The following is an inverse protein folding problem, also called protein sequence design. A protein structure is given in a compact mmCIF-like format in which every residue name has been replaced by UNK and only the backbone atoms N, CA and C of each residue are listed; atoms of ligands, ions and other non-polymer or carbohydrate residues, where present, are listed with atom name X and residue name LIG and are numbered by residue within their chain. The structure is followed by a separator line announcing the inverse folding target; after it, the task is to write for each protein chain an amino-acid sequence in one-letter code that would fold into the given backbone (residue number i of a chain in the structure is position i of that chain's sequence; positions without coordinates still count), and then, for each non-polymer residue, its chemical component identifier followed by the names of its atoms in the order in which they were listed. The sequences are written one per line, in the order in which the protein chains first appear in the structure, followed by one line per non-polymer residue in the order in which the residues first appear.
data_IF_851136817120
#
_entry.id   IF_851136817120
#
_cell.length_a   1.000
_cell.length_b   1.000
_cell.length_c   1.000
_cell.angle_alpha   90.00
_cell.angle_beta   90.00
_cell.angle_gamma   90.00
#
_symmetry.space_group_name_H-M   'P 1'
#
loop_
_entity.id
_entity.type
_entity.pdbx_description
1 polymer ?
#
# COMPACT_ATOMS: atom_id res chain seq x y z
N UNK A 1 -9.01 -19.64 -11.37
CA UNK A 1 -10.70 -19.86 -11.05
C UNK A 1 -10.91 -21.44 -10.73
N UNK A 2 -10.78 -22.42 -11.75
CA UNK A 2 -11.40 -23.69 -12.12
C UNK A 2 -10.22 -24.72 -10.79
N UNK A 3 -8.93 -23.98 -10.63
CA UNK A 3 -7.88 -24.92 -9.92
C UNK A 3 -8.29 -24.61 -8.10
N UNK A 4 -9.31 -23.43 -8.03
CA UNK A 4 -9.67 -23.07 -6.45
C UNK A 4 -11.33 -24.38 -6.17
N UNK A 5 -11.86 -24.57 -7.29
CA UNK A 5 -12.89 -25.11 -7.77
C UNK A 5 -12.79 -26.71 -7.41
N UNK A 6 -11.30 -27.49 -8.31
CA UNK A 6 -10.79 -28.41 -8.32
C UNK A 6 -10.58 -28.92 -6.66
N UNK A 7 -9.35 -28.14 -6.12
CA UNK A 7 -9.01 -28.38 -5.04
C UNK A 7 -10.28 -28.14 -3.64
N UNK A 8 -10.93 -27.42 -3.95
CA UNK A 8 -12.32 -27.34 -2.90
C UNK A 8 -13.04 -28.86 -3.05
N UNK A 9 -13.49 -29.83 -4.23
CA UNK A 9 -13.85 -30.86 -4.56
C UNK A 9 -12.85 -32.03 -3.95
N UNK A 10 -11.67 -32.00 -4.14
CA UNK A 10 -10.45 -32.90 -3.55
C UNK A 10 -10.66 -33.32 -1.98
N UNK A 11 -10.73 -31.58 -1.38
CA UNK A 11 -10.63 -31.39 -0.07
C UNK A 11 -11.86 -31.33 0.64
N UNK A 12 -13.59 -31.84 0.21
CA UNK A 12 -14.64 -31.69 1.06
C UNK A 12 -15.10 -30.31 0.86
N UNK A 13 -14.44 -29.05 0.50
CA UNK A 13 -14.74 -27.78 1.20
C UNK A 13 -16.37 -27.78 0.20
N UNK A 14 -17.47 -27.47 1.08
CA UNK A 14 -18.66 -27.10 0.67
C UNK A 14 -18.44 -26.15 -0.50
N UNK A 15 -19.61 -26.35 -1.75
CA UNK A 15 -19.78 -25.24 -2.55
C UNK A 15 -19.99 -24.16 -1.96
N UNK A 16 -20.66 -23.59 -0.69
CA UNK A 16 -20.53 -22.59 -0.24
C UNK A 16 -19.95 -21.27 -0.36
N UNK A 17 -18.16 -22.10 0.48
CA UNK A 17 -17.01 -21.48 0.48
C UNK A 17 -16.36 -21.55 -1.17
N UNK A 18 -16.81 -22.19 -2.56
CA UNK A 18 -16.53 -22.15 -3.82
C UNK A 18 -16.20 -20.78 -4.22
N UNK A 19 -15.61 -19.39 -4.21
CA UNK A 19 -16.29 -18.47 -5.09
C UNK A 19 -14.90 -18.21 -5.82
N UNK A 20 -15.09 -17.57 -7.55
CA UNK A 20 -13.82 -17.43 -7.90
C UNK A 20 -13.20 -15.88 -7.76
N UNK A 21 -14.12 -15.01 -6.93
CA UNK A 21 -13.65 -13.91 -6.24
C UNK A 21 -13.45 -13.93 -4.43
N UNK A 22 -13.71 -15.09 -3.96
CA UNK A 22 -13.41 -15.57 -2.74
C UNK A 22 -12.31 -15.02 -2.01
N UNK A 23 -11.84 -14.23 -1.32
CA UNK A 23 -10.93 -13.54 -0.49
C UNK A 23 -10.80 -14.85 0.96
N UNK A 24 -9.85 -14.86 1.68
CA UNK A 24 -10.12 -15.51 3.00
C UNK A 24 -10.50 -14.73 4.18
N UNK A 25 -10.96 -13.27 3.65
CA UNK A 25 -11.72 -12.61 4.73
C UNK A 25 -13.26 -12.89 3.91
N UNK A 26 -13.73 -13.22 2.77
CA UNK A 26 -15.19 -13.50 2.82
C UNK A 26 -15.34 -15.25 3.22
N UNK A 27 -13.97 -16.01 3.11
CA UNK A 27 -14.52 -16.82 3.67
C UNK A 27 -14.98 -17.26 5.36
N UNK A 28 -13.84 -16.51 5.66
CA UNK A 28 -14.21 -16.12 7.06
C UNK A 28 -15.09 -15.42 7.84
N UNK A 29 -15.72 -14.42 6.92
CA UNK A 29 -16.93 -13.54 7.11
C UNK A 29 -18.25 -14.32 7.09
N UNK A 30 -18.14 -15.88 6.06
CA UNK A 30 -19.00 -16.64 5.91
C UNK A 30 -19.32 -17.54 7.00
N UNK A 31 -18.16 -17.71 7.63
CA UNK A 31 -17.66 -19.05 8.53
C UNK A 31 -18.49 -18.37 10.24
N UNK A 32 -18.42 -16.90 10.23
CA UNK A 32 -19.05 -16.21 11.53
C UNK A 32 -20.29 -16.68 11.28
N UNK A 33 -20.48 -16.76 12.93
CA UNK A 33 -22.00 -16.87 13.54
C UNK A 33 -22.23 -15.19 13.87
N UNK A 34 -21.86 -14.46 13.91
CA UNK A 34 -21.92 -13.04 14.69
C UNK A 34 -21.23 -12.26 13.50
N UNK A 35 -21.92 -10.87 13.58
CA UNK A 35 -21.82 -10.04 12.56
C UNK A 35 -22.63 -8.82 12.19
N UNK A 36 -22.74 -8.59 11.08
CA UNK A 36 -23.59 -7.68 10.61
C UNK A 36 -23.29 -7.21 9.16
N UNK A 37 -24.97 -6.99 8.40
CA UNK A 37 -25.06 -6.72 7.27
C UNK A 37 -24.62 -5.08 6.45
N UNK A 38 -23.53 -4.46 6.13
CA UNK A 38 -22.74 -3.76 4.97
C UNK A 38 -24.21 -3.51 3.57
N UNK A 39 -24.83 -2.11 4.00
CA UNK A 39 -25.64 -1.24 2.66
C UNK A 39 -24.36 -1.29 2.29
N UNK A 40 -24.44 -1.21 0.82
CA UNK A 40 -24.38 -0.90 -0.41
C UNK A 40 -25.21 -0.45 -0.88
N UNK A 41 -25.12 0.72 -1.70
CA UNK A 41 -26.12 2.05 -2.19
C UNK A 41 -26.48 1.19 -3.72
N UNK A 42 -25.51 0.81 -4.16
CA UNK A 42 -25.77 -0.25 -5.70
C UNK A 42 -26.17 -2.03 -6.23
N UNK A 43 -25.11 -2.37 -4.81
CA UNK A 43 -25.45 -3.41 -4.48
C UNK A 43 -26.06 -4.52 -3.82
N UNK A 44 -26.26 -5.65 -3.75
CA UNK A 44 -26.85 -6.27 -2.34
C UNK A 44 -26.00 -6.77 -1.17
N UNK A 45 -26.59 -6.23 -0.01
CA UNK A 45 -26.29 -6.33 1.09
C UNK A 45 -25.11 -7.34 1.71
N UNK A 46 -23.67 -6.74 2.18
CA UNK A 46 -22.61 -8.16 2.15
C UNK A 46 -23.01 -8.27 3.86
N UNK A 47 -22.82 -9.72 3.97
CA UNK A 47 -22.42 -10.11 5.24
C UNK A 47 -20.97 -9.77 5.80
N UNK A 48 -20.55 -9.14 7.06
CA UNK A 48 -19.46 -8.71 7.78
C UNK A 48 -19.32 -9.39 8.56
N UNK A 49 -18.66 -10.48 9.01
CA UNK A 49 -18.36 -11.00 10.30
C UNK A 49 -17.85 -10.07 11.02
N UNK A 50 -17.57 -10.74 12.83
CA UNK A 50 -16.72 -9.92 13.62
C UNK A 50 -15.63 -9.44 13.08
N UNK A 51 -15.20 -8.35 12.88
CA UNK A 51 -13.53 -7.62 12.20
C UNK A 51 -12.94 -7.06 13.21
N UNK A 52 -11.69 -7.41 12.97
CA UNK A 52 -10.59 -7.35 14.17
C UNK A 52 -10.39 -5.42 14.61
N UNK A 53 -11.23 -5.00 15.17
CA UNK A 53 -12.10 -3.80 15.14
C UNK A 53 -10.47 -2.84 15.54
N UNK A 54 -9.32 -3.38 16.14
CA UNK A 54 -8.21 -2.40 17.36
C UNK A 54 -6.73 -2.58 15.96
N UNK A 55 -6.70 -1.42 15.51
CA UNK A 55 -5.28 -0.96 14.65
C UNK A 55 -4.80 -1.40 15.19
N UNK A 56 -3.24 -1.95 14.71
CA UNK A 56 -1.84 -1.42 16.06
C UNK A 56 -0.65 -1.46 14.92
N UNK A 57 -0.78 -1.12 13.76
CA UNK A 57 0.23 -1.37 12.43
C UNK A 57 0.86 0.40 13.00
N UNK A 58 -0.09 1.50 11.95
CA UNK A 58 0.66 2.49 11.65
C UNK A 58 -0.39 4.03 12.54
N UNK A 59 0.21 4.92 13.09
CA UNK A 59 -0.21 5.62 13.56
C UNK A 59 -0.90 6.12 13.19
N UNK A 60 -1.45 7.42 13.74
CA UNK A 60 -2.39 8.84 13.35
C UNK A 60 -1.13 9.80 12.64
N UNK A 61 -1.57 9.91 11.31
CA UNK A 61 -3.03 10.28 10.58
C UNK A 61 -3.28 9.22 9.18
N UNK A 62 -2.03 8.22 9.50
CA UNK A 62 -1.90 7.14 8.33
C UNK A 62 -3.08 6.07 8.67
N UNK A 63 -3.43 5.42 9.88
CA UNK A 63 -4.44 5.16 10.03
C UNK A 63 -5.88 5.64 10.04
N UNK A 64 -6.23 7.15 10.23
CA UNK A 64 -7.26 8.06 9.65
C UNK A 64 -7.54 7.79 8.08
N UNK A 65 -6.52 7.49 7.34
CA UNK A 65 -6.57 7.71 6.24
C UNK A 65 -6.91 6.11 5.68
N UNK A 66 -6.70 4.97 6.10
CA UNK A 66 -6.57 3.74 6.10
C UNK A 66 -7.97 3.31 6.55
N UNK A 67 -8.89 4.30 7.53
CA UNK A 67 -9.75 3.49 8.26
C UNK A 67 -11.27 4.39 7.53
N UNK A 68 -10.78 5.29 6.66
CA UNK A 68 -12.12 6.27 6.39
C UNK A 68 -12.08 5.41 4.56
N UNK A 69 -10.71 5.20 4.15
CA UNK A 69 -10.94 4.45 2.84
C UNK A 69 -11.42 2.93 2.82
N UNK A 70 -11.46 2.31 3.67
CA UNK A 70 -11.35 1.23 3.88
C UNK A 70 -12.42 0.47 4.38
N UNK A 71 -12.82 1.06 6.02
CA UNK A 71 -13.52 0.77 6.86
C UNK A 71 -14.35 1.86 7.40
N UNK A 72 -15.05 2.33 6.82
CA UNK A 72 -16.00 3.69 7.08
C UNK A 72 -15.92 3.90 8.20
N UNK A 73 -14.80 4.26 8.76
CA UNK A 73 -14.76 4.69 9.98
C UNK A 73 -14.76 3.89 11.38
N UNK A 74 -14.73 2.30 10.78
CA UNK A 74 -15.39 1.39 12.33
C UNK A 74 -13.93 0.87 13.11
N UNK A 75 -13.06 1.12 12.49
CA UNK A 75 -11.52 0.74 13.35
C UNK A 75 -11.19 1.85 14.27
N UNK A 76 -10.79 0.81 15.39
CA UNK A 76 -10.20 1.84 16.49
C UNK A 76 -8.81 2.20 16.36
N UNK A 77 -8.26 2.73 16.73
CA UNK A 77 -6.48 3.20 16.95
C UNK A 77 -5.93 2.89 17.96
N UNK A 78 -5.39 1.47 17.90
CA UNK A 78 -5.14 1.06 19.28
C UNK A 78 -3.39 1.53 19.65
N UNK A 79 -3.28 2.40 19.09
CA UNK A 79 -1.87 3.33 19.01
C UNK A 79 -1.74 5.09 19.22
N UNK A 80 -0.72 5.19 21.06
CA UNK A 80 -1.13 6.11 21.30
C UNK A 80 -0.57 7.39 20.76
N UNK A 81 0.59 7.16 19.84
CA UNK A 81 1.56 8.16 19.27
C UNK A 81 1.44 8.60 17.80
N UNK A 82 1.71 9.70 17.31
CA UNK A 82 1.23 10.36 16.35
C UNK A 82 2.19 10.41 15.61
N UNK A 83 2.14 10.31 14.18
CA UNK A 83 2.87 10.15 13.40
C UNK A 83 2.67 11.72 12.19
N UNK A 84 3.52 11.22 11.03
CA UNK A 84 2.80 12.85 10.08
C UNK A 84 2.95 12.35 8.83
N UNK A 85 1.93 12.62 8.11
CA UNK A 85 1.56 13.12 6.81
C UNK A 85 1.99 14.20 5.82
N UNK A 86 1.97 13.91 4.72
CA UNK A 86 2.48 15.20 3.79
C UNK A 86 2.00 15.04 2.17
N UNK A 87 1.38 16.31 1.60
CA UNK A 87 1.54 16.11 0.10
C UNK A 87 2.49 16.96 -0.50
N UNK A 88 2.70 16.79 -1.53
CA UNK A 88 3.23 17.06 -2.47
C UNK A 88 3.08 17.44 -3.96
N UNK A 89 2.26 18.51 -4.28
CA UNK A 89 1.92 18.67 -5.52
C UNK A 89 3.60 18.74 -6.88
N UNK A 90 4.00 18.17 -6.76
CA UNK A 90 5.24 17.93 -8.20
C UNK A 90 4.56 18.15 -9.42
N UNK A 91 4.56 19.22 -10.15
CA UNK A 91 3.81 19.39 -11.66
C UNK A 91 5.20 18.78 -12.26
N UNK A 92 4.94 18.58 -13.78
CA UNK A 92 5.72 17.61 -14.70
C UNK A 92 5.15 16.86 -15.89
N UNK A 93 5.73 16.98 -16.51
CA UNK A 93 4.90 15.55 -17.96
C UNK A 93 5.03 14.50 -17.73
N UNK A 94 4.09 13.13 -17.49
CA UNK A 94 4.53 11.95 -17.33
C UNK A 94 4.80 11.47 -18.72
N UNK A 95 5.54 10.59 -18.96
CA UNK A 95 5.93 9.81 -19.99
C UNK A 95 5.75 8.48 -19.70
N UNK A 96 5.01 7.62 -19.82
CA UNK A 96 4.73 6.26 -19.63
C UNK A 96 4.56 6.14 -18.11
N UNK A 97 3.52 6.85 -17.57
CA UNK A 97 3.28 7.72 -15.90
C UNK A 97 4.53 7.70 -15.14
N UNK A 98 5.63 7.83 -16.06
CA UNK A 98 6.80 8.35 -14.63
C UNK A 98 6.78 9.72 -15.07
N UNK A 99 7.08 10.61 -14.19
CA UNK A 99 7.12 12.03 -13.78
C UNK A 99 8.27 12.06 -13.41
N UNK A 100 9.42 12.87 -14.37
CA UNK A 100 10.78 12.62 -14.15
C UNK A 100 11.05 14.19 -12.33
N UNK A 101 10.19 15.27 -12.24
CA UNK A 101 10.37 16.22 -11.44
C UNK A 101 10.05 15.55 -10.30
N UNK A 102 9.01 14.54 -10.25
CA UNK A 102 8.52 13.80 -8.93
C UNK A 102 9.52 13.06 -8.79
N UNK A 103 10.58 12.22 -9.51
CA UNK A 103 11.89 11.64 -9.00
C UNK A 103 12.71 12.48 -8.41
N UNK A 104 13.16 13.53 -9.30
CA UNK A 104 13.99 14.83 -8.40
C UNK A 104 13.93 14.96 -7.40
N UNK A 105 12.69 15.30 -7.23
CA UNK A 105 11.85 15.91 -5.79
C UNK A 105 12.22 14.66 -4.84
N UNK A 106 11.98 13.83 -4.91
CA UNK A 106 12.10 12.54 -3.69
C UNK A 106 13.17 12.20 -4.09
N UNK A 107 14.37 12.57 -4.58
CA UNK A 107 15.54 12.28 -4.73
C UNK A 107 16.43 13.31 -3.64
N UNK A 108 15.66 14.37 -3.79
CA UNK A 108 16.20 15.58 -3.29
C UNK A 108 15.78 15.65 -1.51
N UNK A 109 14.34 15.08 -1.39
CA UNK A 109 13.57 14.70 -0.17
C UNK A 109 14.86 13.22 0.82
N UNK A 110 15.43 12.27 -0.09
CA UNK A 110 15.72 11.25 0.58
C UNK A 110 17.31 11.81 0.71
N UNK A 111 17.83 12.77 0.14
CA UNK A 111 19.16 13.04 0.39
C UNK A 111 18.91 13.88 1.34
N UNK A 112 18.51 14.83 1.32
CA UNK A 112 17.65 15.41 2.83
C UNK A 112 17.68 14.55 4.32
N UNK A 113 17.38 13.54 4.03
CA UNK A 113 16.90 12.72 5.14
C UNK A 113 18.41 12.18 5.48
N UNK A 114 18.65 11.74 4.06
CA UNK A 114 20.01 10.96 4.78
C UNK A 114 21.21 11.42 5.64
N UNK A 115 21.19 12.94 5.29
CA UNK A 115 21.95 13.72 5.38
C UNK A 115 21.74 14.08 7.06
N UNK A 116 20.74 13.66 7.47
CA UNK A 116 20.33 14.12 9.02
C UNK A 116 20.61 12.94 9.68
N UNK A 117 20.17 11.57 8.81
CA UNK A 117 19.52 10.52 9.46
C UNK A 117 20.85 9.15 8.48
N UNK A 118 22.16 9.12 8.12
CA UNK A 118 22.79 8.13 7.36
C UNK A 118 22.61 6.85 7.80
N UNK A 119 21.83 6.40 8.71
CA UNK A 119 21.34 4.93 9.04
C UNK A 119 20.48 4.66 8.32
N UNK A 120 19.81 5.66 7.42
CA UNK A 120 19.05 4.88 6.57
C UNK A 120 19.91 4.32 5.08
N UNK A 121 21.06 4.04 5.23
CA UNK A 121 21.95 3.53 4.05
C UNK A 121 22.15 2.46 4.34
N UNK A 122 22.36 1.83 5.59
CA UNK A 122 22.88 1.03 6.53
C UNK A 122 22.32 -0.10 6.06
N UNK A 123 23.02 -1.15 5.36
CA UNK A 123 22.20 -2.81 4.85
C UNK A 123 22.25 -3.47 6.02
N UNK A 124 22.81 -2.91 6.98
CA UNK A 124 22.66 -4.63 8.17
C UNK A 124 21.34 -4.09 9.01
N UNK A 125 20.99 -2.77 9.29
CA UNK A 125 19.28 -2.49 9.85
C UNK A 125 18.47 -3.15 8.78
N UNK A 126 17.21 -2.80 8.95
CA UNK A 126 16.05 -3.46 8.87
C UNK A 126 15.79 -1.34 7.68
N UNK A 127 14.63 -1.77 6.38
CA UNK A 127 14.89 -0.40 5.65
C UNK A 127 13.80 0.50 6.33
N UNK A 128 14.39 1.71 6.67
CA UNK A 128 14.22 2.82 7.74
C UNK A 128 12.80 3.10 6.66
N UNK A 129 13.22 3.11 4.78
CA UNK A 129 12.49 3.84 4.12
C UNK A 129 12.14 3.16 3.04
N UNK A 130 10.61 2.69 2.43
CA UNK A 130 9.58 2.63 1.25
C UNK A 130 9.85 3.95 0.47
N UNK A 131 10.06 3.06 -0.97
CA UNK A 131 9.32 4.04 -1.82
C UNK A 131 8.49 3.18 -2.50
N UNK A 132 6.98 3.37 -2.74
CA UNK A 132 5.98 2.77 -3.20
C UNK A 132 5.08 3.25 -4.09
N UNK A 133 5.05 3.29 -5.33
CA UNK A 133 4.43 3.38 -6.22
C UNK A 133 3.16 2.33 -7.20
N UNK A 134 2.27 2.72 -7.58
CA UNK A 134 1.24 1.73 -8.42
C UNK A 134 1.61 1.29 -9.75
N UNK A 135 2.53 1.77 -10.01
CA UNK A 135 2.69 1.25 -11.28
C UNK A 135 4.49 0.59 -12.04
N UNK A 136 4.93 -0.16 -12.13
CA UNK A 136 5.98 -0.69 -12.26
C UNK A 136 6.78 -0.42 -13.19
N UNK A 137 6.41 0.45 -14.22
CA UNK A 137 7.56 1.53 -15.11
C UNK A 137 8.12 2.45 -13.89
N UNK A 138 7.10 3.28 -12.88
CA UNK A 138 7.44 4.11 -12.15
C UNK A 138 8.72 3.72 -10.90
N UNK A 139 8.11 2.30 -10.44
CA UNK A 139 8.91 1.86 -10.11
C UNK A 139 10.41 1.48 -10.48
N UNK A 140 10.68 0.90 -11.39
CA UNK A 140 11.75 0.93 -12.22
C UNK A 140 12.63 1.89 -12.19
N UNK A 141 12.18 2.93 -13.09
CA UNK A 141 12.52 4.40 -13.13
C UNK A 141 13.05 4.69 -11.61
N UNK A 142 12.58 4.80 -11.14
CA UNK A 142 12.46 5.37 -9.04
C UNK A 142 13.97 4.56 -8.69
N UNK A 143 13.61 3.30 -9.00
CA UNK A 143 14.87 2.22 -8.40
C UNK A 143 16.20 2.73 -9.33
N UNK A 144 15.99 2.87 -10.36
CA UNK A 144 17.32 3.60 -11.04
C UNK A 144 18.01 4.78 -10.66
N UNK A 145 16.88 5.83 -9.98
CA UNK A 145 17.59 6.89 -10.03
C UNK A 145 18.16 7.05 -8.50
N UNK A 146 17.59 6.50 -7.81
CA UNK A 146 17.87 6.24 -6.55
C UNK A 146 18.84 5.23 -6.03
N UNK A 147 19.45 4.43 -7.15
CA UNK A 147 20.73 3.50 -7.18
C UNK A 147 21.64 4.64 -7.17
N UNK A 148 21.86 6.10 -7.91
CA UNK A 148 23.16 6.78 -7.52
C UNK A 148 23.20 7.41 -6.28
N UNK A 149 22.55 7.37 -5.31
CA UNK A 149 22.52 7.61 -4.16
C UNK A 149 23.06 6.93 -3.08
N UNK A 150 22.89 5.45 -3.84
CA UNK A 150 22.95 4.07 -3.22
C UNK A 150 22.16 3.76 -1.59
N UNK A 151 20.73 4.03 -2.56
CA UNK A 151 19.25 4.14 -1.48
C UNK A 151 18.93 2.99 -1.92
N UNK A 152 18.72 2.81 -3.27
CA UNK A 152 18.18 1.38 -3.85
C UNK A 152 19.02 0.13 -3.31
N UNK A 153 18.25 -0.92 -2.25
CA UNK A 153 18.74 -2.01 -2.07
C UNK A 153 18.11 -3.63 -2.73
N UNK A 154 19.03 -4.26 -3.37
CA UNK A 154 18.78 -5.60 -4.08
C UNK A 154 18.91 -6.68 -3.03
N UNK A 155 17.77 -7.70 -3.33
CA UNK A 155 17.96 -9.32 -2.94
C UNK A 155 19.32 -9.77 -3.88
N UNK A 156 19.61 -10.84 -3.46
CA UNK A 156 20.26 -11.89 -4.00
C UNK A 156 20.17 -12.14 -5.20
N UNK A 157 18.79 -11.95 -5.83
CA UNK A 157 18.70 -12.35 -7.27
C UNK A 157 18.50 -10.83 -8.08
N UNK A 158 19.36 -9.75 -7.43
CA UNK A 158 19.29 -8.19 -8.29
C UNK A 158 17.55 -7.75 -8.51
N UNK A 159 16.92 -8.14 -7.44
CA UNK A 159 15.71 -7.39 -7.28
C UNK A 159 15.30 -6.83 -6.62
N UNK A 160 14.72 -5.02 -6.56
CA UNK A 160 14.76 -4.18 -6.01
C UNK A 160 14.11 -4.51 -4.24
N UNK A 161 14.23 -4.25 -2.81
CA UNK A 161 13.56 -4.20 -1.86
C UNK A 161 12.56 -3.46 -0.73
N UNK A 162 13.52 -1.96 -1.34
CA UNK A 162 13.00 -1.20 -0.72
C UNK A 162 12.58 0.17 -1.53
N UNK A 163 12.23 -0.09 -3.24
CA UNK A 163 11.81 0.82 -3.93
C UNK A 163 11.22 -0.58 -4.87
N UNK A 164 9.71 -0.07 -5.04
CA UNK A 164 8.69 -1.11 -5.94
C UNK A 164 7.05 -0.68 -5.90
N UNK A 165 6.22 -1.36 -6.02
CA UNK A 165 5.38 -1.50 -6.53
C UNK A 165 4.29 -1.78 -5.06
N UNK A 166 2.97 -1.43 -5.13
CA UNK A 166 2.05 -1.54 -4.03
C UNK A 166 2.41 -2.99 -3.47
N UNK A 167 2.21 -3.73 -4.26
CA UNK A 167 2.23 -5.53 -4.54
C UNK A 167 3.05 -5.97 -3.71
N UNK A 168 4.89 -5.69 -4.43
CA UNK A 168 6.08 -5.69 -3.58
C UNK A 168 5.91 -5.57 -1.89
N UNK A 169 5.11 -4.42 -1.64
CA UNK A 169 5.13 -4.31 -0.53
C UNK A 169 4.13 -5.31 1.02
N UNK A 170 2.86 -5.27 0.25
CA UNK A 170 2.32 -6.54 0.68
C UNK A 170 2.96 -7.11 1.86
N UNK A 171 2.11 -7.14 2.67
CA UNK A 171 2.68 -7.69 4.13
C UNK A 171 3.93 -7.25 4.92
N UNK A 172 4.81 -6.21 3.81
CA UNK A 172 5.91 -5.33 4.44
C UNK A 172 5.63 -4.06 5.43
N UNK A 173 6.20 -3.82 6.54
CA UNK A 173 6.17 -2.46 7.25
C UNK A 173 7.59 -1.59 7.21
N UNK A 174 7.61 -0.09 7.04
CA UNK A 174 8.94 0.64 7.59
C UNK A 174 8.38 1.49 8.28
N UNK A 175 9.38 1.79 8.84
CA UNK A 175 8.82 3.80 9.33
C UNK A 175 8.23 4.89 8.45
N UNK A 176 9.30 5.04 7.12
CA UNK A 176 8.95 5.77 6.41
C UNK A 176 8.37 5.52 5.11
N UNK A 177 7.61 5.50 4.39
CA UNK A 177 6.85 5.46 3.10
C UNK A 177 6.54 6.93 2.48
N UNK A 178 7.40 7.14 1.03
CA UNK A 178 6.73 7.77 -0.15
C UNK A 178 6.30 7.15 -0.97
N UNK A 179 4.95 7.48 -1.57
CA UNK A 179 3.78 7.06 -2.34
C UNK A 179 4.10 7.80 -3.53
N UNK A 180 4.51 7.50 -4.74
CA UNK A 180 4.81 8.16 -5.99
C UNK A 180 3.79 8.09 -6.98
N UNK A 181 2.92 8.46 -7.06
CA UNK A 181 1.95 8.46 -7.85
C UNK A 181 2.15 8.30 -9.43
N UNK A 182 2.96 8.67 -9.94
CA UNK A 182 3.56 8.66 -11.48
C UNK A 182 2.12 9.20 -12.82
N UNK A 183 1.87 10.51 -12.10
CA UNK A 183 0.41 10.97 -12.82
C UNK A 183 0.74 12.61 -13.05
N UNK A 184 0.59 12.82 -14.29
CA UNK A 184 0.58 14.12 -14.14
C UNK A 184 -0.81 14.66 -14.42
N UNK A 185 -1.14 16.43 -14.91
CA UNK A 185 -2.20 16.84 -14.43
C UNK A 185 -3.10 16.47 -15.88
N UNK A 186 -2.68 15.94 -16.89
CA UNK A 186 -3.24 15.42 -18.61
C UNK A 186 -3.82 13.89 -18.69
N UNK A 187 -2.54 13.66 -16.96
CA UNK A 187 -2.77 12.20 -17.50
C UNK A 187 -3.86 11.46 -16.10
N UNK A 188 -4.18 12.33 -15.96
CA UNK A 188 -5.93 12.07 -14.45
C UNK A 188 -6.18 11.21 -14.54
N UNK A 189 -6.69 10.03 -15.16
CA UNK A 189 -7.25 8.79 -15.29
C UNK A 189 -5.98 7.58 -14.42
N UNK A 190 -4.57 8.02 -14.64
CA UNK A 190 -3.76 7.09 -14.16
C UNK A 190 -3.66 7.77 -12.87
N UNK A 191 -3.75 8.33 -12.31
CA UNK A 191 -3.82 9.12 -10.85
C UNK A 191 -4.91 9.13 -10.26
N UNK A 192 -6.82 9.37 -11.05
CA UNK A 192 -7.43 8.57 -10.48
C UNK A 192 -7.86 7.28 -10.09
N UNK A 193 -7.37 6.29 -11.32
CA UNK A 193 -7.04 4.89 -10.84
C UNK A 193 -6.90 4.26 -9.51
N UNK A 194 -5.33 5.05 -9.33
CA UNK A 194 -4.77 5.04 -8.51
C UNK A 194 -5.53 5.35 -6.72
N UNK A 195 -5.89 6.36 -6.13
CA UNK A 195 -6.73 6.69 -5.70
C UNK A 195 -8.05 6.34 -5.82
N UNK A 196 -8.82 5.54 -6.67
CA UNK A 196 -10.14 4.92 -6.73
C UNK A 196 -10.07 3.41 -6.34
N UNK A 197 -8.94 3.00 -6.24
CA UNK A 197 -8.74 1.44 -6.03
C UNK A 197 -8.53 1.56 -4.84
N UNK A 198 -9.46 1.67 -3.79
CA UNK A 198 -8.91 1.97 -2.48
C UNK A 198 -7.96 0.93 -1.46
N UNK A 199 -8.30 -0.07 -1.83
CA UNK A 199 -6.89 -1.48 -1.37
C UNK A 199 -5.68 -0.65 -1.77
N UNK A 200 -5.30 0.15 -3.19
CA UNK A 200 -3.45 0.79 -3.80
C UNK A 200 -3.24 1.22 -2.00
N UNK A 201 -4.22 2.60 -2.09
CA UNK A 201 -4.08 3.54 -1.51
C UNK A 201 -3.70 3.12 0.30
N UNK A 202 -4.74 2.22 0.68
CA UNK A 202 -4.88 1.66 2.28
C UNK A 202 -3.67 0.98 2.15
N UNK A 203 -3.33 0.13 1.30
CA UNK A 203 -2.19 -1.04 1.47
C UNK A 203 -1.06 0.06 1.56
N UNK A 204 -0.52 0.89 0.79
CA UNK A 204 0.43 1.91 0.64
C UNK A 204 0.30 2.78 2.36
N UNK A 205 -0.35 3.50 2.43
CA UNK A 205 -1.14 4.21 4.00
C UNK A 205 -0.39 2.77 4.81
N UNK A 206 -0.79 2.14 4.78
CA UNK A 206 -0.82 0.41 6.17
C UNK A 206 0.38 0.29 6.29
N UNK A 207 1.56 0.58 5.21
CA UNK A 207 2.90 0.04 5.45
C UNK A 207 3.98 0.92 6.04
N UNK A 208 3.29 2.29 6.19
CA UNK A 208 3.94 3.41 7.26
C UNK A 208 3.69 2.80 8.51
N UNK A 209 4.75 3.08 9.50
CA UNK A 209 4.30 2.72 10.62
C UNK A 209 4.52 4.21 11.06
N UNK A 210 4.93 5.46 10.80
CA UNK A 210 5.52 6.89 11.52
C UNK A 210 5.19 7.99 10.34
N UNK A 211 5.72 7.90 9.24
CA UNK A 211 5.45 8.58 8.08
C UNK A 211 5.38 8.54 6.71
N UNK A 212 4.18 9.08 6.54
CA UNK A 212 3.74 8.77 5.49
C UNK A 212 3.62 9.91 4.14
N UNK A 213 3.97 10.17 2.97
CA UNK A 213 4.44 11.00 1.80
C UNK A 213 3.92 10.55 0.63
N UNK A 214 3.15 12.03 -0.18
CA UNK A 214 2.86 11.28 -1.27
C UNK A 214 2.90 12.56 -2.28
#
# INVERSE_FOLDING_TARGET
SNTLYMLGEHFGVTEKYLSASASAQILADAASQYGFYRKQDKAEDSWVGIPLWVHRRCRYPMFTISNMISYDGFMVQGMEKYGKTDWFDVGGMANNKYVEEQGEFLLHKLKEMIDKNPKILDKKEKDVVYVITPFSNVAYQLSQKLRKIHFTRYDEQGKPTNVGTVHTFQGKEAPIVFFVLGADRQSSGSARWAVTEANIMNVAATRAKEEFYI
#
